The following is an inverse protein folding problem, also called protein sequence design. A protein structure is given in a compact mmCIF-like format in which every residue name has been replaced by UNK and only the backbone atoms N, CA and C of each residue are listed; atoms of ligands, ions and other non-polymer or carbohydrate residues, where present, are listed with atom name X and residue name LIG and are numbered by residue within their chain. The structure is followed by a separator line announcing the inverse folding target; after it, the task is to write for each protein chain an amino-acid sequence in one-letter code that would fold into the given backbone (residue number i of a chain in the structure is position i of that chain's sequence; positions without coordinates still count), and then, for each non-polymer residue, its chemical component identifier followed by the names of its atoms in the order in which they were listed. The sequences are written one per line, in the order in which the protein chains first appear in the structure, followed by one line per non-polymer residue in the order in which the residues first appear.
data_IF_654417382118
#
_entry.id   IF_654417382118
#
_cell.length_a   1.000
_cell.length_b   1.000
_cell.length_c   1.000
_cell.angle_alpha   90.00
_cell.angle_beta   90.00
_cell.angle_gamma   90.00
#
_symmetry.space_group_name_H-M   'P 1'
#
loop_
_entity.id
_entity.type
_entity.pdbx_description
1 polymer ?
#
# COMPACT_ATOMS: atom_id res chain seq x y z
N UNK A 1 35.37 -2.34 7.54
CA UNK A 1 34.31 -2.37 8.66
C UNK A 1 33.88 -3.75 8.60
N UNK A 2 34.61 -4.97 8.91
CA UNK A 2 34.42 -6.43 9.37
C UNK A 2 33.50 -6.54 9.93
N UNK A 3 32.44 -7.28 8.70
CA UNK A 3 30.80 -7.72 8.87
C UNK A 3 31.35 -8.93 10.50
N UNK A 4 30.68 -8.63 11.76
CA UNK A 4 30.58 -9.49 12.61
C UNK A 4 29.64 -10.58 11.87
N UNK A 5 29.93 -11.89 11.85
CA UNK A 5 29.11 -12.76 11.61
C UNK A 5 28.40 -13.29 12.34
N UNK A 6 27.18 -12.47 13.09
CA UNK A 6 26.11 -12.96 14.14
C UNK A 6 26.33 -14.19 14.02
N UNK A 7 26.68 -15.01 15.01
CA UNK A 7 26.88 -16.19 15.17
C UNK A 7 25.50 -17.46 15.73
N UNK A 8 24.52 -16.79 14.48
CA UNK A 8 23.02 -17.58 14.99
C UNK A 8 23.27 -18.86 15.71
N UNK A 9 24.22 -19.38 15.04
CA UNK A 9 24.06 -21.16 15.96
C UNK A 9 24.19 -21.28 17.24
N UNK A 10 25.16 -20.10 18.01
CA UNK A 10 25.10 -20.38 19.78
C UNK A 10 23.58 -19.75 20.05
N UNK A 11 23.30 -18.98 19.45
CA UNK A 11 21.58 -18.06 19.74
C UNK A 11 20.65 -18.78 19.82
N UNK A 12 20.95 -19.65 18.81
CA UNK A 12 19.07 -20.88 18.24
C UNK A 12 19.53 -21.93 19.20
N UNK A 13 20.42 -22.46 19.91
CA UNK A 13 20.35 -23.38 21.00
C UNK A 13 19.83 -22.98 21.87
N UNK A 14 19.75 -21.86 22.93
CA UNK A 14 18.55 -21.59 23.46
C UNK A 14 17.21 -21.60 23.08
N UNK A 15 17.10 -21.38 22.17
CA UNK A 15 15.65 -20.87 21.78
C UNK A 15 14.34 -22.24 21.83
N UNK A 16 13.54 -22.18 21.56
CA UNK A 16 12.62 -23.10 21.56
C UNK A 16 13.29 -24.04 19.85
N UNK A 17 13.05 -25.22 20.00
CA UNK A 17 13.39 -26.26 18.70
C UNK A 17 12.86 -25.92 17.31
N UNK A 18 11.54 -25.75 17.51
CA UNK A 18 10.68 -25.74 16.63
C UNK A 18 10.97 -23.96 16.14
N UNK A 19 11.00 -23.29 16.55
CA UNK A 19 10.87 -21.91 16.30
C UNK A 19 12.72 -21.76 16.04
N UNK A 20 13.45 -22.47 16.58
CA UNK A 20 14.99 -22.33 16.08
C UNK A 20 15.40 -23.23 14.49
N UNK A 21 14.68 -24.27 14.50
CA UNK A 21 13.89 -24.88 12.94
C UNK A 21 13.83 -24.06 12.20
N UNK A 22 12.74 -23.62 12.57
CA UNK A 22 12.16 -22.42 10.96
C UNK A 22 13.18 -21.02 10.82
N UNK A 23 13.73 -20.56 12.02
CA UNK A 23 14.49 -19.35 11.82
C UNK A 23 16.29 -20.05 11.19
N UNK A 24 16.31 -21.36 11.14
CA UNK A 24 17.47 -21.69 10.66
C UNK A 24 17.16 -21.84 8.98
N UNK A 25 15.82 -22.51 8.66
CA UNK A 25 15.62 -22.77 6.95
C UNK A 25 15.31 -21.38 6.71
N UNK A 26 15.05 -20.29 7.21
CA UNK A 26 14.85 -19.16 6.87
C UNK A 26 15.99 -17.80 6.76
N UNK A 27 16.92 -18.49 7.39
CA UNK A 27 18.90 -17.98 7.10
C UNK A 27 19.29 -18.79 6.16
N UNK A 28 18.75 -20.05 5.71
CA UNK A 28 18.85 -21.03 4.26
C UNK A 28 18.10 -20.50 3.44
N UNK A 29 17.76 -19.26 3.34
CA UNK A 29 16.96 -18.89 2.06
C UNK A 29 15.88 -20.16 1.87
N UNK A 30 15.44 -20.67 2.32
CA UNK A 30 14.40 -21.80 2.64
C UNK A 30 13.00 -20.84 2.69
N UNK A 31 11.74 -20.79 1.91
CA UNK A 31 10.41 -20.32 1.71
C UNK A 31 10.04 -20.96 3.29
N UNK A 32 9.64 -20.88 4.26
CA UNK A 32 8.95 -20.82 5.18
C UNK A 32 7.50 -21.31 5.15
N UNK A 33 6.73 -22.16 5.41
CA UNK A 33 5.12 -22.05 5.26
C UNK A 33 4.05 -21.89 6.19
N UNK A 34 3.35 -21.53 5.84
CA UNK A 34 1.71 -20.93 6.46
C UNK A 34 1.83 -21.29 7.78
N UNK A 35 2.21 -22.49 8.24
CA UNK A 35 2.19 -23.42 9.96
C UNK A 35 2.90 -22.62 10.38
N UNK A 36 4.36 -22.84 10.02
CA UNK A 36 5.32 -22.25 10.61
C UNK A 36 5.75 -21.04 10.88
N UNK A 37 5.28 -19.80 9.71
CA UNK A 37 4.63 -18.38 10.11
C UNK A 37 4.22 -18.11 11.54
N UNK A 38 3.12 -19.16 11.05
CA UNK A 38 2.17 -19.08 12.58
C UNK A 38 2.81 -19.44 13.78
N UNK A 39 3.47 -20.11 14.02
CA UNK A 39 4.38 -20.20 15.02
C UNK A 39 4.98 -19.65 15.42
N UNK A 40 5.48 -18.85 14.47
CA UNK A 40 6.85 -17.50 14.67
C UNK A 40 6.03 -16.28 15.09
N UNK A 41 4.98 -15.95 15.05
CA UNK A 41 3.66 -15.06 15.38
C UNK A 41 3.68 -15.32 17.13
N UNK A 42 3.99 -17.00 17.70
CA UNK A 42 3.71 -17.16 19.06
C UNK A 42 5.15 -16.98 19.60
N UNK A 43 5.29 -16.77 19.00
CA UNK A 43 7.32 -16.86 19.90
C UNK A 43 7.09 -15.34 20.78
N UNK A 44 7.84 -15.82 22.00
CA UNK A 44 7.48 -14.77 23.24
C UNK A 44 9.29 -15.17 23.97
N UNK A 45 9.51 -14.07 24.69
CA UNK A 45 10.46 -14.06 25.29
C UNK A 45 12.09 -13.39 24.22
N UNK A 46 12.63 -14.54 24.34
CA UNK A 46 14.08 -14.71 23.87
C UNK A 46 13.45 -15.58 22.22
N UNK A 47 13.00 -15.95 21.79
CA UNK A 47 12.43 -16.37 21.13
C UNK A 47 11.86 -15.41 20.41
N UNK A 48 11.38 -14.72 20.67
CA UNK A 48 10.90 -13.26 19.63
C UNK A 48 11.85 -12.40 19.61
N UNK A 49 13.07 -12.07 20.09
CA UNK A 49 14.43 -11.32 20.18
C UNK A 49 14.99 -12.11 18.82
N UNK A 50 14.54 -13.52 18.69
CA UNK A 50 15.64 -14.14 17.74
C UNK A 50 14.88 -14.26 16.76
N UNK A 51 13.32 -14.46 16.62
CA UNK A 51 12.95 -13.99 14.81
C UNK A 51 13.40 -12.52 14.53
N UNK A 52 13.31 -11.28 15.53
CA UNK A 52 13.85 -9.92 15.37
C UNK A 52 14.93 -9.79 14.81
N UNK A 53 15.68 -10.90 15.18
CA UNK A 53 17.29 -10.98 14.62
C UNK A 53 17.64 -11.28 13.55
N UNK A 54 17.16 -12.37 13.08
CA UNK A 54 17.15 -12.95 12.05
C UNK A 54 16.15 -12.27 10.94
N UNK A 55 15.15 -11.73 10.97
CA UNK A 55 14.33 -10.89 10.10
C UNK A 55 15.67 -9.87 9.88
N UNK A 56 16.56 -8.95 10.70
CA UNK A 56 17.38 -8.01 10.48
C UNK A 56 18.06 -8.12 9.63
N UNK A 57 18.76 -9.96 10.16
CA UNK A 57 19.87 -10.12 9.10
C UNK A 57 19.56 -10.54 7.87
N UNK A 58 18.22 -11.21 7.45
CA UNK A 58 17.85 -11.12 6.30
C UNK A 58 18.11 -10.18 5.23
N UNK A 59 17.14 -9.28 6.26
CA UNK A 59 17.02 -7.61 5.17
C UNK A 59 18.57 -6.82 4.85
N UNK A 60 19.34 -7.13 6.05
CA UNK A 60 20.67 -6.71 5.73
C UNK A 60 21.56 -7.63 4.63
N UNK A 61 20.96 -8.49 4.15
CA UNK A 61 21.38 -9.28 3.30
C UNK A 61 21.13 -9.00 2.06
N UNK A 62 19.39 -8.58 1.61
CA UNK A 62 18.70 -8.18 0.75
C UNK A 62 19.00 -6.72 -0.15
N UNK A 63 18.91 -5.90 1.57
CA UNK A 63 19.22 -4.44 1.26
C UNK A 63 20.33 -3.68 1.46
N UNK A 64 21.37 -4.40 2.50
CA UNK A 64 22.06 -3.55 3.59
C UNK A 64 22.03 -2.57 4.46
N UNK A 65 22.79 -1.99 4.66
CA UNK A 65 22.37 -0.63 5.92
C UNK A 65 21.69 0.74 5.32
N UNK A 66 21.88 0.54 4.47
CA UNK A 66 21.02 1.92 3.85
C UNK A 66 19.59 1.96 3.74
N UNK A 67 19.22 2.88 5.01
CA UNK A 67 17.61 2.71 5.03
C UNK A 67 17.70 4.02 3.76
N UNK A 68 16.50 3.76 2.97
CA UNK A 68 16.05 5.09 2.08
C UNK A 68 14.34 5.60 2.71
N UNK A 69 14.01 6.55 2.38
CA UNK A 69 13.32 7.27 2.20
C UNK A 69 12.47 8.50 1.14
N UNK A 70 11.25 8.41 1.29
CA UNK A 70 10.70 9.96 0.20
C UNK A 70 10.06 10.97 0.66
N UNK A 71 10.29 12.07 0.35
CA UNK A 71 9.72 13.53 1.06
C UNK A 71 8.43 13.70 0.53
N UNK A 72 7.49 12.91 0.97
CA UNK A 72 5.90 12.67 0.51
C UNK A 72 4.94 13.77 1.17
N UNK A 73 4.01 14.26 0.31
CA UNK A 73 2.34 14.84 0.89
C UNK A 73 1.38 13.81 0.41
N UNK A 74 0.52 13.34 1.50
CA UNK A 74 -0.79 12.64 1.28
C UNK A 74 -1.85 13.56 0.88
N UNK A 75 -2.65 14.13 -0.26
CA UNK A 75 -3.48 14.58 -0.51
C UNK A 75 -4.79 13.48 -0.86
N UNK A 76 -5.57 13.96 0.00
CA UNK A 76 -6.70 13.29 0.44
C UNK A 76 -8.05 14.25 -0.25
N UNK A 77 -8.12 13.79 -1.69
CA UNK A 77 -9.16 15.08 -1.92
C UNK A 77 -10.74 14.94 -1.81
N UNK A 78 -10.82 13.84 -1.33
CA UNK A 78 -12.33 13.99 -0.55
C UNK A 78 -12.58 12.82 0.79
N UNK A 79 -13.07 12.92 1.82
CA UNK A 79 -13.45 11.98 2.93
C UNK A 79 -15.04 11.77 2.73
N UNK A 80 -15.57 12.00 1.54
CA UNK A 80 -17.19 11.52 1.42
C UNK A 80 -16.58 9.89 0.78
N UNK A 81 -17.34 8.85 1.68
CA UNK A 81 -17.50 8.05 1.28
C UNK A 81 -18.62 7.08 1.50
N UNK A 82 -18.80 6.23 0.08
CA UNK A 82 -19.68 4.78 -0.18
C UNK A 82 -19.82 3.61 1.09
N UNK A 83 -18.10 3.32 1.77
CA UNK A 83 -18.04 2.40 2.36
C UNK A 83 -18.26 2.42 3.89
N UNK A 84 -18.60 1.22 4.60
CA UNK A 84 -18.49 1.80 6.01
C UNK A 84 -17.82 1.16 6.64
N UNK A 85 -16.26 1.30 7.20
CA UNK A 85 -15.70 0.42 7.29
C UNK A 85 -15.31 0.87 8.74
N UNK A 86 -15.92 -0.33 9.64
CA UNK A 86 -15.97 -0.25 11.03
C UNK A 86 -14.29 0.36 11.99
N UNK A 87 -13.33 0.39 11.25
CA UNK A 87 -12.07 0.87 11.38
C UNK A 87 -11.73 2.34 10.83
N UNK A 88 -12.29 3.01 10.22
CA UNK A 88 -11.92 4.11 9.48
C UNK A 88 -12.40 5.01 9.79
N UNK A 89 -11.50 6.00 10.54
CA UNK A 89 -12.36 7.40 11.45
C UNK A 89 -12.24 8.61 10.17
N UNK A 90 -11.70 8.25 8.93
CA UNK A 90 -11.78 9.56 7.70
C UNK A 90 -12.95 9.74 7.00
N UNK A 91 -13.42 8.56 7.18
CA UNK A 91 -14.78 8.26 5.81
C UNK A 91 -15.84 9.29 6.92
N UNK A 92 -16.42 9.91 5.47
CA UNK A 92 -18.09 10.56 6.64
C UNK A 92 -18.74 10.62 5.59
N UNK A 93 -20.42 9.86 5.86
CA UNK A 93 -21.29 10.08 4.94
C UNK A 93 -21.19 11.32 4.47
N UNK A 94 -21.98 10.78 3.08
CA UNK A 94 -22.65 11.75 1.83
C UNK A 94 -23.05 13.01 2.48
N UNK A 95 -24.12 12.36 4.22
CA UNK A 95 -25.13 13.42 4.30
C UNK A 95 -24.37 14.11 5.32
N UNK A 96 -23.36 14.13 5.70
CA UNK A 96 -22.46 14.59 7.10
C UNK A 96 -21.50 16.29 6.51
N UNK A 97 -22.10 16.70 7.28
CA UNK A 97 -21.84 18.37 7.37
C UNK A 97 -20.24 18.36 7.28
N UNK A 98 -19.15 17.23 7.92
CA UNK A 98 -17.83 17.47 7.75
C UNK A 98 -17.61 17.08 5.78
N UNK A 99 -18.35 16.41 5.47
CA UNK A 99 -18.09 16.38 3.85
C UNK A 99 -17.36 17.10 3.04
N UNK A 100 -16.55 16.56 2.60
CA UNK A 100 -15.20 18.07 1.32
C UNK A 100 -15.24 16.64 0.02
N UNK A 101 -14.85 17.88 -1.03
CA UNK A 101 -14.44 17.83 -2.26
C UNK A 101 -13.39 18.35 -3.04
N UNK A 102 -12.28 18.35 -2.84
CA UNK A 102 -11.33 19.51 -3.35
C UNK A 102 -11.59 19.73 -4.48
N UNK A 103 -11.35 20.81 -5.29
CA UNK A 103 -11.15 21.39 -6.76
C UNK A 103 -9.86 20.76 -7.13
N UNK A 104 -9.70 20.41 -8.31
CA UNK A 104 -8.92 19.82 -9.02
C UNK A 104 -7.33 21.51 -8.61
N UNK A 105 -8.18 22.54 -8.75
CA UNK A 105 -6.90 23.00 -8.71
C UNK A 105 -5.95 23.17 -6.98
N UNK A 106 -6.99 23.12 -6.39
CA UNK A 106 -6.75 23.08 -5.05
C UNK A 106 -5.61 21.84 -4.67
N UNK A 107 -6.31 20.68 -5.17
CA UNK A 107 -5.21 19.21 -5.06
C UNK A 107 -4.01 19.89 -6.25
N UNK A 108 -3.90 20.46 -6.85
CA UNK A 108 -2.65 20.57 -7.83
C UNK A 108 -1.79 22.26 -7.25
N UNK A 109 -2.72 22.81 -6.42
CA UNK A 109 -1.74 23.86 -5.43
C UNK A 109 -1.06 22.99 -4.28
N UNK A 110 -1.56 22.43 -3.56
CA UNK A 110 -1.26 21.70 -3.02
C UNK A 110 -0.05 20.78 -3.22
N UNK A 111 0.04 20.03 -4.56
CA UNK A 111 1.39 19.23 -4.87
C UNK A 111 2.38 20.21 -5.27
N UNK A 112 1.88 21.14 -5.93
CA UNK A 112 2.97 22.42 -5.94
C UNK A 112 4.05 23.04 -4.77
N UNK A 113 3.19 23.57 -3.78
CA UNK A 113 3.40 23.83 -2.33
C UNK A 113 4.23 22.45 -1.90
N UNK A 114 4.21 21.49 -1.89
CA UNK A 114 4.53 20.14 -1.19
C UNK A 114 5.93 19.80 -2.33
N UNK A 115 5.92 20.45 -3.52
CA UNK A 115 7.12 20.24 -4.35
C UNK A 115 8.54 21.11 -4.08
N UNK A 116 7.47 22.82 -4.23
CA UNK A 116 8.47 23.73 -3.30
C UNK A 116 9.13 23.42 -1.87
N UNK A 117 8.83 22.58 -1.03
CA UNK A 117 8.94 22.47 -0.12
C UNK A 117 9.84 21.12 -0.27
N UNK A 118 10.36 20.13 -1.47
CA UNK A 118 11.62 19.51 -1.37
C UNK A 118 10.62 17.77 -1.62
N UNK A 119 9.38 18.09 -1.65
CA UNK A 119 8.55 16.60 -1.53
C UNK A 119 9.18 16.02 -3.66
N UNK A 120 9.42 15.11 -3.48
CA UNK A 120 9.38 14.30 -4.86
C UNK A 120 8.40 13.24 -4.93
N UNK A 121 7.51 12.91 -3.90
CA UNK A 121 6.31 12.45 -4.37
C UNK A 121 5.32 12.60 -3.94
N UNK A 122 3.67 13.04 -4.52
CA UNK A 122 2.29 13.17 -3.68
C UNK A 122 1.96 11.91 -3.55
N UNK A 123 0.90 11.53 -2.77
CA UNK A 123 0.47 10.51 -2.68
C UNK A 123 -1.29 10.78 -3.12
N UNK A 124 -2.10 10.35 -3.83
CA UNK A 124 -3.31 10.88 -4.20
C UNK A 124 -4.40 9.56 -3.83
N UNK A 125 -5.40 10.19 -2.64
CA UNK A 125 -6.26 8.99 -2.14
C UNK A 125 -7.54 9.70 -1.87
N UNK A 126 -8.75 8.67 -1.98
CA UNK A 126 -9.52 9.72 -1.26
C UNK A 126 -10.83 8.92 -0.65
N UNK A 127 -12.12 8.81 -0.22
CA UNK A 127 -13.30 7.91 0.13
C UNK A 127 -13.44 8.09 -1.11
N UNK A 128 -14.72 7.45 -1.58
CA UNK A 128 -15.50 7.04 -2.78
C UNK A 128 -16.79 7.63 -2.81
N UNK A 129 -17.47 9.02 -3.28
CA UNK A 129 -18.36 9.71 -3.32
C UNK A 129 -19.25 9.33 -4.51
N UNK A 130 -20.41 8.75 -4.19
CA UNK A 130 -21.53 8.56 -4.84
C UNK A 130 -21.97 9.09 -5.98
N UNK A 131 -21.65 8.61 -7.39
CA UNK A 131 -21.61 9.26 -8.90
C UNK A 131 -20.28 10.09 -9.44
N UNK A 132 -19.45 10.10 -8.54
CA UNK A 132 -17.70 10.61 -8.96
C UNK A 132 -17.58 10.37 -10.34
N UNK A 133 -17.65 11.37 -10.63
CA UNK A 133 -16.39 10.99 -12.24
C UNK A 133 -15.49 10.24 -12.34
N UNK A 134 -15.74 9.19 -12.93
CA UNK A 134 -14.47 8.26 -12.87
C UNK A 134 -13.42 9.25 -13.79
N UNK A 135 -13.34 10.38 -14.46
CA UNK A 135 -11.95 10.64 -15.28
C UNK A 135 -11.59 11.46 -14.24
N UNK A 136 -12.57 11.98 -12.88
CA UNK A 136 -11.44 12.86 -12.23
C UNK A 136 -10.33 12.34 -12.10
N UNK A 137 -9.99 11.53 -11.71
CA UNK A 137 -8.89 10.76 -11.48
C UNK A 137 -7.29 10.73 -12.26
N UNK A 138 -8.09 10.93 -13.65
CA UNK A 138 -7.15 10.84 -14.64
C UNK A 138 -7.24 12.88 -14.77
N UNK A 139 -8.06 13.66 -14.79
CA UNK A 139 -7.72 14.94 -14.70
C UNK A 139 -6.58 15.06 -13.74
N UNK A 140 -6.74 14.78 -12.60
CA UNK A 140 -5.86 15.44 -11.45
C UNK A 140 -4.21 15.49 -11.81
N UNK A 141 -4.23 13.56 -12.25
CA UNK A 141 -3.28 13.10 -12.66
C UNK A 141 -2.74 14.19 -13.85
N UNK A 142 -3.27 14.35 -14.92
CA UNK A 142 -2.80 15.21 -15.96
C UNK A 142 -2.51 16.66 -15.69
N UNK A 143 -3.40 17.64 -14.50
CA UNK A 143 -3.24 18.78 -13.96
C UNK A 143 -1.65 19.02 -13.19
N UNK A 144 -1.58 17.87 -12.04
CA UNK A 144 -0.32 17.56 -11.55
C UNK A 144 0.74 17.74 -12.25
N UNK A 145 0.84 16.72 -13.55
CA UNK A 145 1.74 16.14 -14.18
C UNK A 145 2.35 17.77 -15.30
N UNK A 146 0.97 18.64 -15.42
CA UNK A 146 1.18 19.85 -16.03
C UNK A 146 1.86 20.79 -15.85
N UNK A 147 1.77 20.93 -14.45
CA UNK A 147 2.42 22.44 -13.30
C UNK A 147 3.94 21.77 -12.85
N UNK A 148 3.65 20.42 -12.53
CA UNK A 148 5.13 19.74 -12.17
C UNK A 148 5.08 18.46 -12.62
N UNK A 149 5.82 18.33 -13.59
CA UNK A 149 5.92 16.99 -14.65
C UNK A 149 7.11 16.19 -14.45
N UNK A 150 8.55 16.66 -13.44
CA UNK A 150 8.57 15.11 -12.42
C UNK A 150 8.57 15.11 -10.73
N UNK A 151 6.92 15.67 -10.52
CA UNK A 151 6.20 14.94 -9.70
C UNK A 151 6.06 13.34 -9.99
N UNK A 152 6.38 12.70 -8.53
CA UNK A 152 5.78 11.25 -8.66
C UNK A 152 4.71 11.17 -8.13
N UNK A 153 3.98 10.42 -9.00
CA UNK A 153 2.36 10.21 -8.22
C UNK A 153 2.20 8.61 -7.96
N UNK A 154 1.91 8.19 -6.83
CA UNK A 154 1.78 7.68 -5.84
C UNK A 154 0.12 7.63 -5.59
N UNK A 155 -0.76 6.88 -6.84
CA UNK A 155 -1.79 7.16 -7.00
C UNK A 155 -2.68 6.09 -6.99
N UNK A 156 -4.06 6.40 -6.14
CA UNK A 156 -5.20 5.27 -5.76
C UNK A 156 -5.04 3.77 -5.39
N UNK A 157 -5.92 3.58 -4.72
CA UNK A 157 -6.05 2.33 -4.11
C UNK A 157 -6.63 1.85 -4.95
N UNK A 158 -6.42 0.09 -5.12
CA UNK A 158 -6.88 -0.75 -5.75
C UNK A 158 -8.45 -0.73 -5.74
N UNK A 159 -9.07 -0.33 -4.63
CA UNK A 159 -10.67 -0.04 -4.60
C UNK A 159 -11.21 1.57 -5.43
N UNK A 160 -10.22 2.35 -5.58
CA UNK A 160 -10.54 3.86 -6.50
C UNK A 160 -10.52 3.40 -8.01
N UNK A 161 -9.13 2.25 -8.47
CA UNK A 161 -9.23 1.92 -9.50
C UNK A 161 -10.23 1.34 -10.22
N UNK A 162 -10.68 0.52 -8.69
CA UNK A 162 -11.67 -0.77 -9.44
C UNK A 162 -13.02 0.19 -10.00
N UNK A 163 -13.49 1.20 -8.90
CA UNK A 163 -14.84 2.25 -8.52
C UNK A 163 -14.43 2.74 -9.91
N UNK A 164 -13.34 3.53 -10.63
CA UNK A 164 -12.91 4.45 -11.67
C UNK A 164 -13.36 3.47 -13.20
N UNK A 165 -12.99 2.41 -12.89
CA UNK A 165 -13.11 1.43 -14.13
C UNK A 165 -14.79 1.33 -14.28
N UNK A 166 -15.30 0.43 -13.15
CA UNK A 166 -16.78 0.32 -13.06
C UNK A 166 -17.47 1.55 -13.36
N UNK A 167 -17.03 2.67 -13.17
CA UNK A 167 -18.17 4.06 -13.77
C UNK A 167 -18.10 4.12 -14.76
N UNK A 168 -16.92 4.34 -15.59
CA UNK A 168 -16.37 4.17 -16.82
C UNK A 168 -17.42 3.07 -17.66
N UNK A 169 -17.50 2.14 -17.22
CA UNK A 169 -17.86 0.88 -17.73
C UNK A 169 -16.62 0.23 -18.51
N UNK A 170 -15.41 0.37 -18.35
CA UNK A 170 -14.33 -0.74 -18.74
C UNK A 170 -13.41 -1.41 -18.26
N UNK A 171 -12.35 -1.97 -18.83
CA UNK A 171 -12.02 -3.06 -17.73
C UNK A 171 -10.54 -2.82 -16.87
N UNK A 172 -10.55 -3.19 -15.70
CA UNK A 172 -9.39 -2.35 -14.85
C UNK A 172 -8.41 -2.23 -15.46
N UNK A 173 -7.78 -3.01 -16.45
CA UNK A 173 -6.43 -2.92 -17.26
C UNK A 173 -6.73 -1.66 -17.68
N UNK A 174 -7.69 -1.10 -18.74
CA UNK A 174 -7.94 -0.15 -19.40
C UNK A 174 -8.13 0.95 -18.92
N UNK A 175 -8.58 1.00 -17.55
CA UNK A 175 -8.68 2.41 -16.71
C UNK A 175 -6.94 2.48 -15.94
N UNK A 176 -6.36 1.52 -15.57
CA UNK A 176 -4.96 1.51 -15.24
C UNK A 176 -4.09 2.09 -16.69
N UNK A 177 -4.32 1.77 -17.66
CA UNK A 177 -3.66 1.99 -18.68
C UNK A 177 -3.61 3.80 -18.64
N UNK A 178 -5.16 3.85 -19.15
CA UNK A 178 -5.42 5.15 -18.83
C UNK A 178 -4.71 5.98 -17.64
N UNK A 179 -4.77 5.62 -15.91
CA UNK A 179 -4.04 6.37 -15.23
C UNK A 179 -2.31 6.20 -15.77
N UNK A 180 -1.82 5.66 -15.98
CA UNK A 180 -0.65 5.28 -16.24
C UNK A 180 -0.23 6.42 -17.47
N UNK A 181 -0.94 6.87 -18.90
CA UNK A 181 -0.85 7.97 -19.62
C UNK A 181 -1.16 9.09 -19.18
N UNK A 182 -1.92 8.81 -18.26
CA UNK A 182 -2.64 10.58 -17.11
C UNK A 182 -0.95 10.97 -16.31
N UNK A 183 -0.27 9.97 -16.12
CA UNK A 183 0.95 10.24 -15.03
C UNK A 183 1.06 9.66 -13.81
N UNK A 184 -0.04 8.49 -13.64
CA UNK A 184 0.46 7.89 -12.27
C UNK A 184 2.06 7.03 -12.43
N UNK A 185 2.55 7.10 -11.62
CA UNK A 185 4.13 6.27 -11.88
C UNK A 185 3.97 4.88 -10.75
N UNK A 186 3.21 4.94 -9.85
CA UNK A 186 3.00 3.90 -8.42
C UNK A 186 1.47 3.81 -7.88
N UNK A 187 1.07 2.77 -7.66
CA UNK A 187 0.10 2.65 -6.84
C UNK A 187 0.09 2.22 -5.44
N UNK A 188 -0.71 3.04 -4.45
CA UNK A 188 -0.64 2.43 -3.05
C UNK A 188 -1.23 0.61 -2.80
N UNK A 189 -0.51 -0.32 -2.07
CA UNK A 189 -1.49 -1.15 -1.71
C UNK A 189 -2.51 -1.37 -0.73
N UNK A 190 -3.19 -0.32 -0.64
CA UNK A 190 -3.93 0.27 0.45
C UNK A 190 -5.20 -0.69 0.40
N UNK A 191 -6.30 -0.35 0.92
CA UNK A 191 -7.60 -1.49 0.83
C UNK A 191 -7.44 -2.91 1.08
N UNK A 192 -6.33 -2.94 1.09
CA UNK A 192 -5.99 -4.84 1.62
C UNK A 192 -6.59 -4.91 2.99
N UNK A 193 -6.21 -4.38 3.45
CA UNK A 193 -7.14 -4.33 5.12
C UNK A 193 -6.29 -6.12 5.47
N UNK A 194 -7.13 -6.76 5.89
CA UNK A 194 -6.68 -8.03 5.65
C UNK A 194 -7.52 -9.14 4.17
N UNK A 195 -6.57 -9.76 3.92
CA UNK A 195 -6.84 -10.49 2.83
C UNK A 195 -7.40 -12.00 3.21
N UNK A 196 -8.36 -12.07 3.88
CA UNK A 196 -9.31 -13.05 4.38
C UNK A 196 -11.02 -12.31 3.96
N UNK A 197 -11.52 -12.63 2.86
CA UNK A 197 -12.83 -12.19 2.71
C UNK A 197 -14.06 -11.84 3.51
N UNK A 198 -13.77 -13.25 4.89
CA UNK A 198 -14.56 -13.76 6.04
C UNK A 198 -14.62 -12.60 6.73
N UNK A 199 -13.47 -12.01 7.20
CA UNK A 199 -13.23 -11.15 7.99
C UNK A 199 -13.49 -9.72 7.74
N UNK A 200 -13.42 -9.17 6.49
CA UNK A 200 -13.73 -8.25 5.55
C UNK A 200 -14.86 -8.34 5.41
N UNK A 201 -16.06 -8.88 5.25
CA UNK A 201 -16.99 -8.61 5.02
C UNK A 201 -17.86 -8.46 6.62
N UNK A 202 -17.20 -8.42 7.68
CA UNK A 202 -17.35 -8.10 9.33
C UNK A 202 -16.79 -6.54 9.56
N UNK A 203 -15.81 -6.34 9.04
CA UNK A 203 -15.23 -5.13 9.58
C UNK A 203 -14.94 -4.01 8.54
N UNK A 204 -15.33 -4.34 7.48
CA UNK A 204 -15.47 -3.71 6.18
C UNK A 204 -16.58 -3.50 4.61
N UNK A 205 -17.63 -3.97 5.13
CA UNK A 205 -18.75 -4.70 4.55
C UNK A 205 -18.68 -4.10 3.29
N UNK A 206 -18.89 -4.26 1.60
CA UNK A 206 -19.08 -3.77 0.71
C UNK A 206 -17.99 -2.50 -0.15
N UNK A 207 -16.60 -3.06 1.05
CA UNK A 207 -15.04 -2.88 0.13
C UNK A 207 -14.93 -4.29 -1.01
N UNK A 208 -13.80 -3.70 -1.32
CA UNK A 208 -13.25 -4.78 -2.99
C UNK A 208 -13.43 -5.81 -2.30
N UNK A 209 -13.24 -6.92 -2.95
CA UNK A 209 -13.14 -8.47 -3.02
C UNK A 209 -11.67 -8.96 -2.92
N UNK A 210 -11.01 -9.24 -1.91
CA UNK A 210 -9.75 -9.89 -1.86
C UNK A 210 -9.78 -10.77 -3.50
N UNK A 211 -10.21 -11.29 -4.59
CA UNK A 211 -10.35 -11.30 -5.43
C UNK A 211 -10.03 -10.66 -6.59
N UNK A 212 -10.97 -9.21 -6.37
CA UNK A 212 -10.89 -8.14 -7.00
C UNK A 212 -9.34 -6.76 -6.59
N UNK A 213 -9.19 -7.31 -5.54
CA UNK A 213 -8.01 -6.73 -5.05
C UNK A 213 -7.02 -7.49 -5.54
N UNK A 214 -6.46 -8.60 -5.56
CA UNK A 214 -5.70 -9.23 -5.92
C UNK A 214 -5.28 -9.30 -8.02
N UNK A 215 -6.48 -8.79 -8.15
CA UNK A 215 -6.74 -8.88 -9.58
C UNK A 215 -6.18 -7.37 -10.35
N UNK A 216 -6.58 -6.54 -9.31
CA UNK A 216 -5.90 -5.08 -9.47
C UNK A 216 -4.56 -5.07 -9.36
N UNK A 217 -4.15 -5.18 -8.35
CA UNK A 217 -2.73 -5.09 -8.15
C UNK A 217 -1.74 -6.28 -9.60
N UNK A 218 -1.99 -7.69 -9.39
CA UNK A 218 -1.41 -8.15 -10.43
C UNK A 218 -1.24 -7.76 -11.76
N UNK A 219 -2.92 -7.09 -12.17
CA UNK A 219 -3.05 -6.46 -13.63
C UNK A 219 -2.12 -5.07 -13.51
N UNK A 220 -2.26 -4.00 -12.65
CA UNK A 220 -1.23 -3.26 -12.49
C UNK A 220 0.65 -3.68 -13.17
N UNK A 221 0.93 -4.75 -11.92
CA UNK A 221 2.22 -5.14 -12.04
C UNK A 221 2.58 -5.46 -13.50
N UNK A 222 1.45 -6.43 -14.21
CA UNK A 222 1.60 -6.69 -15.99
C UNK A 222 2.09 -5.79 -16.73
N UNK A 223 1.46 -4.45 -15.99
CA UNK A 223 1.56 -3.56 -17.20
C UNK A 223 2.51 -2.27 -16.80
N UNK A 224 3.28 -3.18 -16.15
CA UNK A 224 4.71 -2.13 -15.30
C UNK A 224 4.63 -0.77 -14.45
N UNK A 225 2.92 -0.94 -13.91
CA UNK A 225 3.05 -0.23 -12.58
C UNK A 225 3.64 -1.00 -11.24
N UNK A 226 4.36 -0.41 -10.91
CA UNK A 226 4.80 -1.13 -9.81
C UNK A 226 3.79 -0.73 -8.02
N UNK A 227 3.87 -1.30 -7.53
CA UNK A 227 2.88 -1.22 -6.21
C UNK A 227 3.89 -0.88 -4.85
N UNK A 228 3.60 -0.46 -3.89
CA UNK A 228 4.37 -0.80 -2.26
C UNK A 228 2.99 -1.45 -1.77
#
# INVERSE_FOLDING_TARGET
MTLENTNFDSELKHADPVIAGILNDALSEKEIDIKDSVMLFSARGTDHELVCSVADELRKRRVGDVVTYVVNRNINFTNVCIKQCGFCAFSRDFREEEGYLLPVEEIVRRAKEAHELGATEVCIQAGLPPDMDGELYEKICREIKKEIPKMHIHGFSPEEILYGATTNGITIRDYLLRLKNAGVDTIPGTSAEILDQKMRDKISPGRISVKDWIKVIKTAHKIGIRST
#
